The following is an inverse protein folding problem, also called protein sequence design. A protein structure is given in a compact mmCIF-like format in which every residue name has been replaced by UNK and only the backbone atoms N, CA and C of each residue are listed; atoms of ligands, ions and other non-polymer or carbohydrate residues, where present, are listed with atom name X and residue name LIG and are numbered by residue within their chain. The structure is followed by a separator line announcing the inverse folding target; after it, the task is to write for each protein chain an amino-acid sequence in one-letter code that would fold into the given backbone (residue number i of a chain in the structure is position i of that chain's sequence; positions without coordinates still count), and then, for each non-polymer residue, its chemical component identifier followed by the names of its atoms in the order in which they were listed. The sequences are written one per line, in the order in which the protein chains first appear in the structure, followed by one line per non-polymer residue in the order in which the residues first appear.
data_IF_442203640414
#
_entry.id   IF_442203640414
#
_cell.length_a   1.000
_cell.length_b   1.000
_cell.length_c   1.000
_cell.angle_alpha   90.00
_cell.angle_beta   90.00
_cell.angle_gamma   90.00
#
_symmetry.space_group_name_H-M   'P 1'
#
loop_
_entity.id
_entity.type
_entity.pdbx_description
1 polymer ?
#
# COMPACT_ATOMS: atom_id res chain seq x y z
N UNK A 1 19.29 -17.01 -2.11
CA UNK A 1 17.79 -16.45 -2.65
C UNK A 1 17.79 -14.91 -2.31
N UNK A 2 17.11 -14.44 -2.95
CA UNK A 2 16.69 -12.85 -2.80
C UNK A 2 15.11 -12.80 -2.46
N UNK A 3 15.16 -11.85 -1.40
CA UNK A 3 13.54 -10.98 -0.94
C UNK A 3 13.25 -9.87 -1.75
N UNK A 4 12.09 -10.18 -2.03
CA UNK A 4 11.92 -8.62 -2.31
C UNK A 4 10.82 -7.41 -1.69
N UNK A 5 10.71 -6.28 -1.60
CA UNK A 5 10.25 -5.48 -0.83
C UNK A 5 9.88 -4.70 -1.84
N UNK A 6 8.50 -4.05 -1.54
CA UNK A 6 8.06 -3.26 -2.66
C UNK A 6 7.58 -1.72 -1.74
N UNK A 7 7.60 -1.01 -1.50
CA UNK A 7 6.82 -0.31 -0.58
C UNK A 7 5.88 1.06 -1.36
N UNK A 8 4.80 1.58 -1.05
CA UNK A 8 3.79 2.28 -1.69
C UNK A 8 3.26 3.20 -0.88
N UNK A 9 2.99 4.73 -1.31
CA UNK A 9 3.10 5.59 -0.33
C UNK A 9 1.50 6.40 -0.52
N UNK A 10 1.01 6.48 0.43
CA UNK A 10 -0.17 6.97 0.29
C UNK A 10 -0.62 8.42 -0.42
N UNK A 11 -1.74 9.10 0.26
CA UNK A 11 -2.39 10.38 -0.45
C UNK A 11 -1.62 11.83 -0.13
N UNK A 12 -1.40 12.78 -1.35
CA UNK A 12 -1.11 13.64 -1.12
C UNK A 12 0.32 14.02 -1.55
N UNK A 13 1.28 14.95 -1.48
CA UNK A 13 2.64 15.30 -1.96
C UNK A 13 3.54 14.50 -1.42
N UNK A 14 4.04 13.60 -2.24
CA UNK A 14 4.82 12.47 -1.27
C UNK A 14 7.02 12.82 -2.22
N UNK A 15 7.89 13.04 -1.87
CA UNK A 15 8.86 12.92 -2.21
C UNK A 15 9.09 11.22 -2.45
N UNK A 16 9.67 11.36 -4.03
CA UNK A 16 10.31 10.31 -4.73
C UNK A 16 11.60 9.17 -3.42
N UNK A 17 12.03 9.84 -2.60
CA UNK A 17 12.77 8.96 -1.98
C UNK A 17 11.93 8.90 -0.60
N UNK A 18 10.73 8.52 -0.81
CA UNK A 18 9.70 8.60 0.54
C UNK A 18 9.92 7.16 1.67
N UNK A 19 10.61 6.46 0.79
CA UNK A 19 10.50 4.75 1.60
C UNK A 19 12.23 4.69 2.25
N UNK A 20 12.76 5.35 1.32
CA UNK A 20 14.77 5.45 1.49
C UNK A 20 14.95 5.46 2.98
N UNK A 21 14.81 5.81 3.95
CA UNK A 21 15.09 5.94 5.58
C UNK A 21 14.28 4.77 5.92
N UNK A 22 13.37 4.35 5.77
CA UNK A 22 12.43 2.80 6.19
C UNK A 22 13.27 2.14 5.51
N UNK A 23 13.70 2.02 4.19
CA UNK A 23 14.60 0.64 3.50
C UNK A 23 15.67 0.41 3.95
N UNK A 24 16.43 1.84 4.09
CA UNK A 24 17.73 1.94 5.47
C UNK A 24 17.86 0.99 6.28
N UNK A 25 16.82 1.31 7.27
CA UNK A 25 16.42 0.42 8.75
C UNK A 25 16.13 -0.80 9.16
N UNK A 26 15.54 -1.09 7.36
CA UNK A 26 14.98 -2.16 7.83
C UNK A 26 16.26 -2.97 7.08
N UNK A 27 17.27 -2.86 5.88
CA UNK A 27 18.29 -3.60 5.60
C UNK A 27 19.00 -3.51 6.79
N UNK A 28 19.39 -2.71 7.91
CA UNK A 28 19.98 -2.29 9.04
C UNK A 28 19.55 -3.85 10.05
N UNK A 29 18.36 -3.95 10.06
CA UNK A 29 17.48 -4.42 11.26
C UNK A 29 17.58 -6.23 10.51
N UNK A 30 17.75 -6.37 9.45
CA UNK A 30 18.02 -7.40 8.25
C UNK A 30 18.94 -8.45 8.56
N UNK A 31 18.39 -9.90 9.61
CA UNK A 31 19.84 -10.73 9.46
C UNK A 31 19.80 -11.87 8.83
N UNK A 32 18.80 -11.81 7.90
CA UNK A 32 18.38 -13.45 6.97
C UNK A 32 19.59 -13.21 6.09
N UNK A 33 20.17 -14.45 5.22
CA UNK A 33 20.31 -15.01 4.65
C UNK A 33 20.48 -14.46 2.83
N UNK A 34 19.03 -13.77 2.65
CA UNK A 34 18.59 -13.96 1.53
C UNK A 34 18.98 -12.42 1.06
N UNK A 35 19.63 -11.90 0.23
CA UNK A 35 19.27 -10.44 -0.30
C UNK A 35 18.31 -9.79 -0.68
N UNK A 36 18.38 -8.58 -0.33
CA UNK A 36 17.50 -7.09 -0.25
C UNK A 36 17.09 -7.00 -1.43
N UNK A 37 15.81 -7.02 -2.21
CA UNK A 37 15.91 -6.37 -3.38
C UNK A 37 14.86 -4.81 -3.09
N UNK A 38 15.04 -3.60 -2.65
CA UNK A 38 13.77 -3.17 -2.71
C UNK A 38 13.45 -2.36 -4.05
N UNK A 39 12.09 -2.25 -3.89
CA UNK A 39 11.05 -0.98 -5.21
C UNK A 39 10.13 -0.05 -4.54
N UNK A 40 10.02 0.91 -5.17
CA UNK A 40 9.18 1.73 -4.70
C UNK A 40 7.83 2.09 -5.82
N UNK A 41 6.61 2.06 -5.25
CA UNK A 41 5.28 2.63 -6.39
C UNK A 41 5.40 4.11 -6.19
N UNK A 42 5.81 5.03 -7.04
CA UNK A 42 5.65 6.47 -6.28
C UNK A 42 4.40 6.73 -7.79
N UNK A 43 3.70 7.54 -6.82
CA UNK A 43 2.73 7.51 -7.75
C UNK A 43 1.75 9.30 -7.53
N UNK A 44 2.39 9.96 -6.94
CA UNK A 44 2.02 11.55 -6.65
C UNK A 44 1.81 12.39 -7.68
N UNK A 45 2.95 12.07 -8.47
CA UNK A 45 2.81 13.02 -9.82
C UNK A 45 1.49 13.17 -10.88
N UNK A 46 0.98 11.82 -10.82
CA UNK A 46 -0.06 11.68 -11.82
C UNK A 46 -1.27 12.92 -10.83
N UNK A 47 -1.17 13.00 -9.65
CA UNK A 47 -2.57 14.03 -9.42
C UNK A 47 -1.85 15.57 -9.01
N UNK A 48 -0.74 15.68 -8.11
CA UNK A 48 -0.02 16.65 -7.88
C UNK A 48 0.11 17.88 -8.64
N UNK A 49 0.03 17.77 -9.93
CA UNK A 49 0.08 19.29 -10.63
C UNK A 49 -1.46 19.43 -11.11
N UNK A 50 -2.73 18.95 -11.33
CA UNK A 50 -3.94 19.64 -11.00
C UNK A 50 -4.65 19.61 -9.36
N UNK A 51 -4.07 19.09 -8.59
CA UNK A 51 -4.28 19.74 -6.82
C UNK A 51 -3.46 20.87 -6.66
N UNK A 52 -2.41 21.28 -7.25
CA UNK A 52 -1.85 22.34 -7.26
C UNK A 52 -2.78 23.31 -7.37
N UNK A 53 -3.37 23.54 -9.45
CA UNK A 53 -3.86 24.32 -9.74
C UNK A 53 -5.73 24.65 -9.53
N UNK A 54 -5.86 23.33 -9.15
CA UNK A 54 -6.98 23.47 -7.76
C UNK A 54 -6.88 24.63 -6.82
N UNK A 55 -6.29 24.15 -6.00
CA UNK A 55 -5.76 24.78 -4.68
C UNK A 55 -5.27 26.43 -4.93
N UNK A 56 -4.62 26.50 -6.54
CA UNK A 56 -4.82 28.08 -6.45
C UNK A 56 -5.77 29.14 -7.10
N UNK A 57 -6.57 27.72 -8.08
CA UNK A 57 -8.21 28.67 -7.71
C UNK A 57 -8.48 28.49 -7.18
N UNK A 58 -8.62 27.88 -5.69
CA UNK A 58 -9.48 27.91 -4.94
C UNK A 58 -9.41 29.26 -3.84
N UNK A 59 -8.13 28.89 -3.73
CA UNK A 59 -7.60 29.90 -2.51
C UNK A 59 -7.33 31.49 -2.54
N UNK A 60 -7.20 31.96 -4.13
CA UNK A 60 -7.31 33.13 -4.50
C UNK A 60 -7.85 34.50 -4.43
N UNK A 61 -9.38 33.52 -4.76
CA UNK A 61 -9.81 34.47 -4.92
C UNK A 61 -10.85 35.23 -3.35
N UNK A 62 -10.34 34.37 -2.41
CA UNK A 62 -10.38 34.86 -0.94
C UNK A 62 -9.59 34.30 0.24
N UNK A 63 -9.83 34.91 1.24
CA UNK A 63 -9.05 34.49 2.22
C UNK A 63 -9.84 33.52 3.59
N UNK A 64 -9.22 32.28 2.87
CA UNK A 64 -9.52 30.84 3.19
C UNK A 64 -8.67 30.83 4.99
N UNK A 65 -9.46 30.51 5.88
CA UNK A 65 -8.28 30.03 7.14
C UNK A 65 -8.15 28.85 6.79
N UNK A 66 -7.60 28.05 7.92
CA UNK A 66 -6.66 27.15 8.29
C UNK A 66 -6.42 25.98 6.75
N UNK A 67 -5.79 27.45 6.01
CA UNK A 67 -5.14 27.21 4.66
C UNK A 67 -4.70 25.64 4.48
N UNK A 68 -3.31 25.38 5.95
CA UNK A 68 -2.80 23.78 6.16
C UNK A 68 -3.78 22.52 6.00
N UNK A 69 -4.99 22.91 6.75
CA UNK A 69 -6.02 21.66 7.15
C UNK A 69 -6.37 21.82 5.88
N UNK A 70 -6.91 22.40 5.04
CA UNK A 70 -7.84 22.48 3.52
C UNK A 70 -7.27 21.73 2.67
N UNK A 71 -5.62 22.43 2.27
CA UNK A 71 -4.91 21.67 1.84
C UNK A 71 -4.83 20.07 1.48
N UNK A 72 -4.67 19.98 3.07
CA UNK A 72 -4.49 18.34 3.04
C UNK A 72 -5.91 18.20 2.55
N UNK A 73 -6.90 17.95 3.13
CA UNK A 73 -8.27 17.98 2.67
C UNK A 73 -8.57 18.12 1.08
N UNK A 74 -7.77 18.99 0.60
CA UNK A 74 -7.79 19.07 -0.81
C UNK A 74 -7.15 17.61 -1.39
N UNK A 75 -6.23 17.71 -0.74
CA UNK A 75 -5.00 16.54 -1.46
C UNK A 75 -5.38 14.54 -0.51
N UNK A 76 -5.94 14.87 0.15
CA UNK A 76 -7.25 13.79 0.80
C UNK A 76 -8.45 13.22 0.29
N UNK A 77 -8.70 13.84 -0.20
CA UNK A 77 -10.05 13.77 -0.56
C UNK A 77 -9.70 13.32 -2.00
N UNK A 78 -9.01 14.61 -3.13
CA UNK A 78 -9.11 14.56 -3.79
C UNK A 78 -8.41 13.27 -4.41
N UNK A 79 -7.15 12.81 -4.24
CA UNK A 79 -6.76 11.72 -4.78
C UNK A 79 -7.88 10.34 -4.34
N UNK A 80 -8.64 10.09 -3.06
CA UNK A 80 -9.76 9.13 -2.83
C UNK A 80 -10.77 9.21 -3.80
N UNK A 81 -11.06 10.31 -4.34
CA UNK A 81 -12.10 10.80 -5.15
C UNK A 81 -11.83 10.23 -6.74
N UNK A 82 -10.32 10.76 -7.36
CA UNK A 82 -9.59 10.49 -8.43
C UNK A 82 -9.84 9.19 -8.63
N UNK A 83 -9.03 8.44 -7.60
CA UNK A 83 -8.98 7.07 -7.31
C UNK A 83 -9.91 6.10 -7.47
N UNK A 84 -10.85 6.18 -8.61
CA UNK A 84 -12.04 5.65 -8.72
C UNK A 84 -12.25 5.07 -9.96
N UNK A 85 -12.48 3.50 -10.16
CA UNK A 85 -12.43 2.91 -11.44
C UNK A 85 -13.49 3.32 -12.15
N UNK A 86 -12.86 3.50 -13.09
CA UNK A 86 -14.12 4.27 -14.42
C UNK A 86 -15.17 3.36 -15.15
N UNK A 87 -16.36 3.29 -15.35
CA UNK A 87 -16.68 2.68 -16.31
C UNK A 87 -16.36 2.36 -18.17
N UNK A 88 -16.64 1.97 -18.58
CA UNK A 88 -16.09 1.33 -19.97
C UNK A 88 -16.90 2.12 -20.80
N UNK A 89 -17.92 3.14 -20.41
CA UNK A 89 -19.02 3.91 -21.20
C UNK A 89 -18.04 5.70 -20.51
N UNK A 90 -17.44 5.52 -19.68
CA UNK A 90 -17.09 7.26 -19.37
C UNK A 90 -16.51 8.02 -20.51
N UNK A 91 -16.62 9.33 -19.99
CA UNK A 91 -16.31 10.57 -21.47
C UNK A 91 -14.56 10.10 -21.21
N UNK A 92 -14.26 10.28 -22.63
CA UNK A 92 -12.79 9.91 -23.15
C UNK A 92 -12.28 11.33 -22.53
N UNK A 93 -12.56 12.42 -22.20
CA UNK A 93 -12.25 13.80 -21.10
C UNK A 93 -11.55 13.08 -19.67
N UNK A 94 -12.17 12.13 -19.55
CA UNK A 94 -11.99 11.97 -18.11
C UNK A 94 -10.61 11.36 -17.47
N UNK A 95 -10.14 11.74 -17.13
CA UNK A 95 -8.49 10.96 -16.78
C UNK A 95 -8.77 9.60 -15.58
N UNK A 96 -8.16 8.67 -16.33
CA UNK A 96 -8.11 7.13 -15.75
C UNK A 96 -7.37 7.24 -14.51
N UNK A 97 -7.40 7.63 -13.56
CA UNK A 97 -6.19 7.95 -12.30
C UNK A 97 -6.27 6.52 -12.17
N UNK A 98 -6.88 5.44 -11.63
CA UNK A 98 -7.14 4.14 -11.44
C UNK A 98 -5.94 3.31 -12.35
N UNK A 99 -6.48 3.34 -13.31
CA UNK A 99 -5.76 2.92 -14.37
C UNK A 99 -4.21 3.64 -14.61
N UNK A 100 -3.93 4.47 -14.48
CA UNK A 100 -2.36 5.10 -14.53
C UNK A 100 -1.84 4.69 -13.33
N UNK A 101 -2.87 4.60 -12.40
CA UNK A 101 -1.85 4.24 -11.02
C UNK A 101 -1.43 2.70 -11.01
N UNK A 102 -2.32 1.81 -11.07
CA UNK A 102 -2.45 0.34 -11.54
C UNK A 102 -1.11 0.12 -12.42
N UNK A 103 -1.30 1.16 -13.11
CA UNK A 103 0.50 0.88 -14.11
C UNK A 103 1.65 1.18 -13.65
N UNK A 104 1.51 2.04 -12.28
CA UNK A 104 2.73 2.38 -12.06
C UNK A 104 3.39 0.73 -11.13
N UNK A 105 1.78 0.64 -10.55
CA UNK A 105 2.09 -1.10 -9.59
C UNK A 105 3.22 -2.17 -10.32
N UNK A 106 2.27 -2.08 -11.39
CA UNK A 106 2.40 -3.21 -12.38
C UNK A 106 4.00 -2.88 -13.38
N UNK A 107 4.31 -1.91 -13.87
CA UNK A 107 6.14 -1.46 -13.44
C UNK A 107 7.06 -1.90 -12.58
N UNK A 108 6.72 -1.03 -11.18
CA UNK A 108 7.44 -1.37 -10.13
C UNK A 108 7.30 -2.93 -10.51
N UNK A 109 6.47 -3.78 -9.97
CA UNK A 109 6.60 -5.36 -9.89
C UNK A 109 7.36 -5.89 -11.40
N UNK A 110 7.53 -5.77 -12.05
CA UNK A 110 8.17 -5.84 -13.62
C UNK A 110 9.31 -5.40 -12.94
N UNK A 111 9.81 -4.20 -13.14
CA UNK A 111 10.72 -4.11 -12.43
C UNK A 111 11.88 -4.78 -11.06
N UNK A 112 11.28 -4.97 -9.90
CA UNK A 112 11.74 -6.22 -8.78
C UNK A 112 11.67 -7.62 -9.27
N UNK A 113 10.83 -7.67 -10.51
CA UNK A 113 11.13 -9.02 -10.57
C UNK A 113 12.27 -9.20 -11.70
N UNK A 114 12.48 -8.54 -12.60
CA UNK A 114 13.91 -8.35 -12.94
C UNK A 114 14.98 -8.23 -12.16
N UNK A 115 15.11 -7.65 -11.57
CA UNK A 115 16.13 -7.43 -10.00
C UNK A 115 16.24 -8.67 -9.46
N UNK A 116 15.17 -9.29 -9.23
CA UNK A 116 15.37 -10.32 -7.79
C UNK A 116 15.17 -11.71 -8.31
N UNK A 117 14.23 -11.51 -9.23
CA UNK A 117 13.79 -13.08 -9.85
C UNK A 117 12.14 -13.62 -9.91
N UNK A 118 11.92 -13.90 -11.01
CA UNK A 118 10.57 -13.86 -11.54
C UNK A 118 9.74 -14.45 -10.16
N UNK A 119 10.42 -15.55 -9.37
CA UNK A 119 9.81 -16.49 -8.08
C UNK A 119 9.86 -16.02 -6.92
N UNK A 120 10.77 -14.85 -6.84
CA UNK A 120 11.12 -14.51 -5.20
C UNK A 120 10.08 -14.24 -4.49
N UNK A 121 10.45 -14.29 -3.11
CA UNK A 121 9.19 -14.06 -2.28
C UNK A 121 8.79 -12.59 -1.98
N UNK A 122 7.95 -12.16 -2.20
CA UNK A 122 7.26 -10.63 -2.50
C UNK A 122 6.76 -10.20 -0.70
N UNK A 123 7.33 -9.02 -0.75
CA UNK A 123 6.73 -8.08 0.81
C UNK A 123 6.24 -7.31 0.04
N UNK A 124 5.09 -6.54 0.41
CA UNK A 124 4.55 -5.15 0.00
C UNK A 124 4.43 -4.72 1.39
N UNK A 125 4.60 -3.50 1.93
CA UNK A 125 4.64 -2.37 2.55
C UNK A 125 3.84 -1.20 1.90
N UNK A 126 2.76 -1.22 2.28
CA UNK A 126 1.60 -0.12 1.98
C UNK A 126 0.90 1.13 3.06
N UNK A 127 1.25 1.87 2.48
CA UNK A 127 0.95 3.32 3.76
C UNK A 127 -0.92 3.69 3.10
N UNK A 128 -1.60 4.29 3.59
CA UNK A 128 -2.21 4.57 4.17
C UNK A 128 -3.06 4.39 2.94
N UNK A 129 -3.75 5.00 1.67
CA UNK A 129 -4.21 5.23 0.39
C UNK A 129 -3.60 3.75 -0.73
N UNK A 130 -2.47 3.68 -0.87
CA UNK A 130 -1.82 2.80 -0.94
C UNK A 130 -2.21 1.28 -0.47
N UNK A 131 -2.46 1.09 0.60
CA UNK A 131 -2.85 0.01 0.92
C UNK A 131 -3.94 -0.55 0.41
N UNK A 132 -5.01 0.80 0.15
CA UNK A 132 -6.31 0.37 -1.33
C UNK A 132 -5.57 0.34 -2.56
N UNK A 133 -4.96 1.13 -2.91
CA UNK A 133 -4.33 0.98 -4.24
C UNK A 133 -3.65 -0.89 -4.13
N UNK A 134 -2.73 -1.40 -3.41
CA UNK A 134 -2.80 -2.27 -3.93
C UNK A 134 -3.64 -3.50 -3.25
N UNK A 135 -4.75 -3.83 -2.35
CA UNK A 135 -5.71 -4.27 -2.67
C UNK A 135 -6.65 -4.47 -3.75
N UNK A 136 -6.84 -3.17 -4.22
CA UNK A 136 -7.30 -3.51 -6.05
C UNK A 136 -7.01 -3.94 -6.65
N UNK A 137 -5.63 -3.58 -6.36
CA UNK A 137 -4.91 -4.40 -8.16
C UNK A 137 -4.47 -5.84 -7.86
N UNK A 138 -4.25 -6.56 -6.76
CA UNK A 138 -4.31 -7.26 -6.52
C UNK A 138 -5.47 -8.27 -6.51
N UNK A 139 -6.76 -7.51 -6.17
CA UNK A 139 -7.87 -7.63 -6.79
C UNK A 139 -8.36 -8.13 -8.15
N UNK A 140 -8.21 -7.08 -8.77
CA UNK A 140 -8.27 -7.20 -10.13
C UNK A 140 -7.46 -8.43 -11.08
N UNK A 141 -6.16 -8.50 -10.81
CA UNK A 141 -5.35 -9.84 -11.04
C UNK A 141 -5.66 -11.10 -10.59
N UNK A 142 -6.52 -11.56 -9.33
CA UNK A 142 -6.82 -12.95 -8.72
C UNK A 142 -8.08 -12.85 -9.04
N UNK A 143 -9.03 -12.00 -8.98
CA UNK A 143 -10.14 -12.07 -10.14
C UNK A 143 -10.50 -11.93 -11.03
N UNK A 144 -10.63 -12.45 -11.99
CA UNK A 144 -10.66 -11.84 -13.79
C UNK A 144 -12.19 -11.84 -13.88
N UNK A 145 -13.12 -11.78 -13.62
CA UNK A 145 -14.65 -11.49 -13.51
C UNK A 145 -14.49 -10.02 -13.30
N UNK A 146 -13.13 -9.20 -12.64
CA UNK A 146 -13.45 -7.80 -12.22
C UNK A 146 -12.95 -7.03 -13.57
N UNK A 147 -14.15 -6.05 -14.05
CA UNK A 147 -14.15 -5.47 -15.46
C UNK A 147 -12.78 -4.75 -15.64
N UNK A 148 -11.63 -4.72 -15.30
CA UNK A 148 -10.51 -3.91 -15.10
C UNK A 148 -9.70 -4.91 -15.73
N UNK A 149 -9.13 -4.80 -16.71
CA UNK A 149 -7.94 -5.77 -17.12
C UNK A 149 -6.56 -5.12 -16.74
N UNK A 150 -5.44 -5.82 -15.42
CA UNK A 150 -4.24 -5.10 -15.57
C UNK A 150 -3.90 -4.27 -16.83
N UNK A 151 -3.29 -3.17 -16.24
CA UNK A 151 -2.88 -2.07 -17.55
C UNK A 151 -1.37 -2.26 -18.05
N UNK A 152 -1.02 -3.26 -17.29
CA UNK A 152 0.70 -4.47 -17.55
C UNK A 152 0.66 -5.37 -17.17
N UNK A 153 0.36 -6.51 -18.36
CA UNK A 153 0.02 -7.68 -18.41
C UNK A 153 1.41 -8.64 -17.75
N UNK A 154 1.67 -8.91 -16.46
CA UNK A 154 2.51 -10.13 -15.83
C UNK A 154 2.37 -11.00 -16.48
N UNK A 155 3.96 -10.92 -16.09
CA UNK A 155 4.84 -12.31 -17.12
C UNK A 155 5.20 -12.91 -16.24
N UNK A 156 5.66 -12.53 -14.58
CA UNK A 156 5.84 -13.47 -13.88
C UNK A 156 5.58 -14.05 -13.11
N UNK A 157 5.45 -14.99 -12.04
CA UNK A 157 4.55 -15.57 -10.74
C UNK A 157 5.10 -14.35 -10.06
N UNK A 158 6.23 -13.28 -9.76
CA UNK A 158 6.21 -12.11 -9.17
C UNK A 158 5.12 -11.22 -9.40
N UNK A 159 5.24 -10.96 -10.27
CA UNK A 159 4.50 -10.10 -11.23
C UNK A 159 2.96 -10.19 -11.14
N UNK A 160 2.41 -11.40 -11.12
CA UNK A 160 1.51 -12.13 -10.82
C UNK A 160 0.68 -12.07 -9.20
N UNK A 161 1.68 -11.20 -8.63
CA UNK A 161 1.60 -11.34 -6.90
C UNK A 161 1.49 -12.67 -6.39
N UNK A 162 1.25 -13.90 -7.40
CA UNK A 162 1.42 -15.76 -6.80
C UNK A 162 2.93 -15.62 -5.63
N UNK A 163 3.55 -14.77 -5.56
CA UNK A 163 4.55 -15.17 -4.52
C UNK A 163 4.71 -13.97 -3.37
N UNK A 164 3.14 -13.40 -3.20
CA UNK A 164 3.30 -12.48 -1.92
C UNK A 164 3.23 -13.33 -0.37
N UNK A 165 4.01 -13.17 -0.20
CA UNK A 165 4.35 -13.93 1.32
C UNK A 165 4.23 -12.56 2.87
N UNK A 166 4.36 -11.64 2.52
CA UNK A 166 3.93 -10.62 3.52
C UNK A 166 3.43 -9.57 2.75
N UNK A 167 2.19 -9.00 3.53
CA UNK A 167 2.04 -7.70 3.14
C UNK A 167 1.29 -7.41 4.39
N UNK A 168 1.82 -5.80 4.39
CA UNK A 168 2.18 -4.77 5.88
C UNK A 168 1.49 -3.69 5.26
N UNK A 169 0.61 -3.28 5.92
CA UNK A 169 -0.72 -2.43 5.38
C UNK A 169 -0.72 -1.34 7.00
N UNK A 170 -0.21 -0.47 7.12
CA UNK A 170 -0.11 0.99 7.37
C UNK A 170 -0.46 2.57 7.89
N UNK A 171 -1.55 3.26 8.89
CA UNK A 171 -2.18 4.13 8.37
C UNK A 171 -3.36 4.14 7.31
N UNK A 172 -4.14 2.63 7.80
CA UNK A 172 -4.88 1.86 6.47
C UNK A 172 -6.32 2.40 6.20
N UNK A 173 -6.31 3.09 5.54
CA UNK A 173 -7.99 3.67 5.60
C UNK A 173 -9.44 2.52 4.23
N UNK A 174 -8.74 1.32 4.62
CA UNK A 174 -9.35 0.05 3.88
C UNK A 174 -10.70 0.13 4.57
N UNK A 175 -11.05 0.15 6.01
CA UNK A 175 -12.33 -0.25 6.53
C UNK A 175 -13.18 1.26 6.47
N UNK A 176 -12.99 2.27 6.14
CA UNK A 176 -13.23 3.23 5.17
C UNK A 176 -14.18 3.03 4.05
N UNK A 177 -12.85 2.53 2.98
CA UNK A 177 -13.34 1.74 1.72
C UNK A 177 -14.40 0.98 1.78
N UNK A 178 -14.14 0.03 3.00
CA UNK A 178 -15.34 -1.10 3.18
C UNK A 178 -16.56 -0.89 2.59
N UNK A 179 -16.97 0.55 3.35
CA UNK A 179 -18.48 0.97 3.43
C UNK A 179 -19.12 1.31 1.88
N UNK A 180 -17.88 0.66 0.68
CA UNK A 180 -18.56 0.72 -0.59
C UNK A 180 -19.44 -0.20 -0.89
N UNK A 181 -19.38 -1.84 -0.59
CA UNK A 181 -20.02 -2.95 -0.52
C UNK A 181 -21.04 -3.21 0.73
N UNK A 182 -21.65 -3.66 0.24
CA UNK A 182 -22.50 -4.69 1.00
C UNK A 182 -22.07 -5.37 2.32
N UNK A 183 -22.02 -5.33 3.28
CA UNK A 183 -21.86 -6.16 4.65
C UNK A 183 -19.91 -6.08 4.37
N UNK A 184 -19.79 -4.51 4.35
CA UNK A 184 -17.97 -4.05 4.07
C UNK A 184 -17.07 -4.86 3.69
N UNK A 185 -18.06 -5.86 2.07
CA UNK A 185 -17.35 -6.47 1.19
C UNK A 185 -16.46 -7.71 2.02
N UNK A 186 -15.38 -8.18 0.78
CA UNK A 186 -14.09 -8.96 1.49
C UNK A 186 -13.38 -8.73 0.88
N UNK A 187 -11.83 -8.95 1.99
CA UNK A 187 -10.54 -8.62 1.36
C UNK A 187 -10.16 -9.21 0.84
N UNK A 188 -9.01 -9.40 -0.08
CA UNK A 188 -8.28 -10.14 -1.38
C UNK A 188 -8.28 -11.53 -0.35
N UNK A 189 -7.86 -12.77 -0.77
CA UNK A 189 -7.26 -13.58 -0.63
C UNK A 189 -6.08 -13.86 -0.24
N UNK A 190 -5.72 -13.59 1.36
CA UNK A 190 -4.32 -13.93 1.49
C UNK A 190 -3.97 -15.11 2.71
N UNK A 191 -3.02 -15.85 2.50
CA UNK A 191 -2.22 -15.77 1.91
C UNK A 191 -2.58 -15.78 -0.19
N UNK A 192 -1.40 -15.32 -1.13
CA UNK A 192 -1.62 -15.36 -2.58
C UNK A 192 -2.47 -16.88 -2.35
N UNK A 193 -3.36 -17.18 -3.27
CA UNK A 193 -4.08 -18.34 -3.50
C UNK A 193 -2.26 -19.41 -3.66
N UNK A 194 -2.03 -19.12 -4.30
CA UNK A 194 -0.79 -20.10 -5.56
C UNK A 194 0.59 -19.70 -4.48
N UNK A 195 0.55 -18.97 -3.32
CA UNK A 195 1.89 -19.52 -2.66
C UNK A 195 2.81 -20.14 -2.22
N UNK A 196 2.14 -21.00 -2.26
CA UNK A 196 2.96 -22.27 -1.56
C UNK A 196 2.81 -22.83 -3.07
N UNK A 197 2.50 -22.94 -3.77
CA UNK A 197 3.08 -23.64 -5.46
C UNK A 197 4.62 -23.02 -5.95
N UNK A 198 5.13 -21.62 -4.98
CA UNK A 198 6.12 -21.17 -5.68
C UNK A 198 7.31 -21.78 -4.00
N UNK A 199 6.71 -21.50 -2.89
CA UNK A 199 7.31 -21.76 -1.85
C UNK A 199 6.34 -22.05 -0.14
N UNK A 200 6.25 -23.55 -1.13
CA UNK A 200 5.66 -24.72 0.21
C UNK A 200 5.43 -24.07 1.31
N UNK A 201 6.47 -24.14 1.97
CA UNK A 201 7.08 -23.69 3.26
C UNK A 201 6.62 -22.72 3.67
N UNK A 202 6.27 -21.54 3.15
CA UNK A 202 6.43 -20.27 3.39
C UNK A 202 4.21 -19.82 4.13
N UNK A 203 4.59 -19.44 5.13
CA UNK A 203 3.05 -18.96 5.28
C UNK A 203 2.61 -17.83 5.31
N UNK A 204 1.76 -17.13 4.79
CA UNK A 204 1.68 -15.53 4.56
C UNK A 204 1.67 -15.01 5.94
N UNK A 205 2.14 -13.83 5.67
CA UNK A 205 1.38 -13.35 6.86
C UNK A 205 0.94 -11.49 6.42
N UNK A 206 -0.38 -11.15 6.85
CA UNK A 206 -0.82 -9.84 6.91
C UNK A 206 -1.07 -9.11 8.32
N UNK A 207 -0.48 -8.12 8.04
CA UNK A 207 0.24 -7.44 9.56
C UNK A 207 -0.53 -6.00 9.12
N UNK A 208 -1.52 -5.36 9.61
CA UNK A 208 -1.76 -3.83 9.72
C UNK A 208 -1.86 -3.29 10.61
N UNK A 209 -0.42 -2.56 11.14
CA UNK A 209 -0.20 -1.45 11.82
C UNK A 209 -1.67 0.17 12.09
N UNK A 210 -1.88 0.32 13.27
CA UNK A 210 -2.61 1.62 13.13
C UNK A 210 -2.05 1.91 14.58
N UNK A 211 -2.37 3.70 14.42
CA UNK A 211 -1.91 4.51 15.69
C UNK A 211 -3.31 4.48 16.33
N UNK A 212 -3.59 4.86 17.68
CA UNK A 212 -5.37 4.85 17.93
C UNK A 212 -5.46 6.70 17.64
N UNK A 213 -4.30 7.70 17.48
CA UNK A 213 -4.61 8.68 17.63
C UNK A 213 -4.44 9.31 15.83
N UNK A 214 -4.13 8.38 14.55
CA UNK A 214 -4.08 8.32 13.67
C UNK A 214 -6.26 7.97 13.17
N UNK A 215 -6.66 8.82 12.58
CA UNK A 215 -8.21 9.37 12.47
C UNK A 215 -8.09 8.49 11.00
N UNK A 216 -7.31 8.48 10.47
CA UNK A 216 -7.72 7.23 8.96
C UNK A 216 -7.08 6.22 9.34
N UNK A 217 -6.28 5.69 10.10
CA UNK A 217 -6.14 4.55 10.63
C UNK A 217 -7.02 3.61 11.01
N UNK A 218 -7.63 2.33 10.74
CA UNK A 218 -8.39 1.18 11.48
C UNK A 218 -7.92 0.15 11.43
N UNK A 219 -8.57 -0.96 12.82
CA UNK A 219 -8.07 -2.08 13.00
C UNK A 219 -9.16 -2.69 11.62
N UNK A 220 -8.58 -4.04 11.14
CA UNK A 220 -9.51 -4.41 10.04
C UNK A 220 -9.82 -5.84 10.29
N UNK A 221 -9.17 -6.52 11.28
CA UNK A 221 -9.94 -7.90 11.82
C UNK A 221 -11.58 -7.48 12.44
N UNK A 222 -11.66 -6.82 12.78
CA UNK A 222 -13.61 -5.98 13.52
C UNK A 222 -14.36 -5.84 12.36
N UNK A 223 -14.09 -5.65 10.77
CA UNK A 223 -14.59 -5.56 9.85
C UNK A 223 -15.35 -6.14 9.69
N UNK A 224 -15.15 -7.49 9.77
CA UNK A 224 -15.94 -8.69 9.35
C UNK A 224 -15.74 -10.22 9.54
N UNK A 225 -16.22 -11.63 9.27
CA UNK A 225 -15.36 -12.59 9.56
C UNK A 225 -14.40 -13.11 8.36
N UNK A 226 -14.64 -12.57 7.30
CA UNK A 226 -13.55 -12.75 5.87
C UNK A 226 -12.09 -11.90 6.27
N UNK A 227 -12.29 -10.49 6.73
CA UNK A 227 -11.37 -9.46 7.16
C UNK A 227 -10.35 -10.77 8.48
N UNK A 228 -11.09 -10.72 9.31
CA UNK A 228 -10.72 -11.72 10.45
C UNK A 228 -10.06 -13.19 10.03
N UNK A 229 -10.39 -14.01 8.90
CA UNK A 229 -9.59 -15.00 8.33
C UNK A 229 -8.49 -14.78 7.66
N UNK A 230 -8.43 -13.45 7.39
CA UNK A 230 -7.15 -13.54 6.59
C UNK A 230 -6.16 -12.44 7.33
N UNK A 231 -6.04 -11.54 7.61
CA UNK A 231 -5.36 -10.65 8.53
C UNK A 231 -5.18 -11.09 9.83
N UNK A 232 -3.63 -11.46 9.49
CA UNK A 232 -2.95 -12.27 11.01
C UNK A 232 -2.61 -11.28 11.78
N UNK A 233 -2.58 -10.28 12.10
CA UNK A 233 -2.60 -9.46 12.94
C UNK A 233 -3.16 -7.93 12.71
N UNK A 234 -3.61 -7.40 13.86
CA UNK A 234 -3.69 -6.11 13.83
C UNK A 234 -3.13 -5.78 14.98
N UNK A 235 -2.12 -4.70 14.64
CA UNK A 235 -1.03 -3.83 15.81
C UNK A 235 -0.99 -2.39 15.91
N UNK A 236 -1.48 -2.16 17.53
CA UNK A 236 -1.54 -0.71 17.68
C UNK A 236 -0.17 -0.51 18.14
N UNK A 237 0.73 0.57 17.63
CA UNK A 237 1.36 1.35 17.80
C UNK A 237 1.23 2.88 18.27
N UNK A 238 2.10 3.42 18.97
CA UNK A 238 2.19 4.89 19.01
C UNK A 238 3.40 5.34 18.25
N UNK A 239 3.19 6.26 16.83
CA UNK A 239 3.96 6.70 15.96
C UNK A 239 4.11 8.17 16.15
N UNK A 240 5.29 8.76 17.02
CA UNK A 240 5.29 10.66 17.12
C UNK A 240 4.95 10.30 18.87
N UNK A 241 5.77 12.24 19.26
CA UNK A 241 6.15 12.07 20.72
C UNK A 241 4.74 12.98 21.14
N UNK A 242 4.73 12.73 22.34
CA UNK A 242 3.44 13.34 22.97
C UNK A 242 2.78 14.91 22.91
N UNK A 243 3.52 15.23 21.60
CA UNK A 243 2.82 16.39 21.25
C UNK A 243 2.58 16.60 19.84
N UNK A 244 2.18 15.08 19.44
CA UNK A 244 1.74 14.61 17.45
C UNK A 244 0.58 14.44 17.49
N UNK A 245 -0.03 13.89 19.28
CA UNK A 245 -1.28 13.02 19.01
C UNK A 245 -3.04 13.70 18.37
N UNK A 246 -3.17 14.67 17.66
CA UNK A 246 -3.72 15.10 17.11
C UNK A 246 -3.91 15.71 15.60
N UNK A 247 -2.88 15.60 15.02
CA UNK A 247 -2.47 16.03 13.71
C UNK A 247 -2.46 14.87 12.42
N UNK A 248 -2.65 15.23 11.27
CA UNK A 248 -2.52 14.62 10.75
C UNK A 248 -0.83 14.03 9.93
N UNK A 249 0.08 14.94 11.11
CA UNK A 249 1.04 14.90 11.18
C UNK A 249 1.86 13.29 11.36
N UNK A 250 0.39 12.57 12.56
CA UNK A 250 0.83 11.23 12.91
C UNK A 250 0.75 10.35 11.59
N UNK A 251 -0.16 10.13 10.92
CA UNK A 251 -0.21 10.10 9.78
C UNK A 251 0.90 9.56 8.66
N UNK A 252 1.83 10.78 8.92
CA UNK A 252 3.44 10.36 7.95
C UNK A 252 4.12 9.54 8.47
N UNK A 253 4.33 9.35 10.15
CA UNK A 253 5.48 9.23 10.88
C UNK A 253 5.86 7.62 11.49
N UNK A 254 4.72 6.81 10.61
CA UNK A 254 5.42 5.15 10.35
C UNK A 254 7.02 4.97 9.91
N UNK A 255 7.33 5.66 8.94
CA UNK A 255 8.04 5.09 8.10
C UNK A 255 9.55 5.43 9.04
N UNK A 256 10.02 5.35 9.90
CA UNK A 256 11.37 5.50 10.68
C UNK A 256 11.31 5.09 11.94
N UNK A 257 9.59 4.29 12.47
CA UNK A 257 9.26 3.92 13.97
C UNK A 257 10.26 2.50 14.30
N UNK A 258 10.71 1.88 15.85
CA UNK A 258 11.09 1.09 16.22
C UNK A 258 9.98 -0.08 16.13
N UNK A 259 8.85 0.52 16.96
CA UNK A 259 7.78 -0.37 16.60
C UNK A 259 6.98 -0.68 15.43
N UNK A 260 7.27 0.04 14.65
CA UNK A 260 7.19 -0.24 13.56
C UNK A 260 8.31 -1.33 12.91
N UNK A 261 9.44 -0.73 12.54
CA UNK A 261 10.42 -1.54 11.35
C UNK A 261 10.70 -2.75 12.48
N UNK A 262 11.24 -2.97 13.60
CA UNK A 262 11.42 -4.44 13.81
C UNK A 262 10.34 -5.63 13.40
N UNK A 263 9.08 -5.56 14.00
CA UNK A 263 8.18 -6.11 13.45
C UNK A 263 8.82 -6.84 11.92
N UNK A 264 8.47 -5.74 11.11
CA UNK A 264 8.68 -5.97 9.79
C UNK A 264 10.12 -6.56 9.85
N UNK A 265 10.96 -5.77 10.06
CA UNK A 265 12.40 -7.08 10.01
C UNK A 265 12.41 -8.42 10.46
N UNK A 266 11.60 -8.73 11.58
CA UNK A 266 11.13 -10.01 12.04
C UNK A 266 10.77 -10.77 10.81
N UNK A 267 9.03 -10.11 10.47
CA UNK A 267 8.68 -10.59 8.95
C UNK A 267 9.71 -11.46 7.83
N UNK A 268 10.14 -10.15 7.75
CA UNK A 268 11.26 -10.40 6.35
C UNK A 268 12.26 -12.06 6.85
N UNK A 269 12.51 -11.64 7.61
CA UNK A 269 13.74 -12.64 8.02
C UNK A 269 13.18 -13.94 8.16
N UNK A 270 11.61 -14.08 9.08
CA UNK A 270 11.22 -15.26 8.58
C UNK A 270 10.90 -15.36 7.45
N UNK A 271 10.15 -15.10 6.08
CA UNK A 271 9.92 -15.40 4.85
C UNK A 271 11.01 -15.92 4.29
N UNK A 272 12.55 -14.71 4.65
CA UNK A 272 13.66 -15.57 3.78
C UNK A 272 13.85 -16.84 4.11
N UNK A 273 13.77 -17.57 5.66
CA UNK A 273 14.10 -18.41 5.90
C UNK A 273 13.09 -19.14 5.46
N UNK A 274 11.90 -19.35 5.46
CA UNK A 274 10.49 -20.43 5.12
C UNK A 274 10.73 -20.40 3.43
N UNK A 275 11.53 -19.32 2.96
CA UNK A 275 11.14 -19.46 1.52
C UNK A 275 12.85 -20.36 1.29
N UNK A 276 13.33 -20.44 1.73
CA UNK A 276 15.27 -21.48 1.54
C UNK A 276 14.15 -22.67 0.80
N UNK A 277 15.20 -23.51 -0.27
CA UNK A 277 15.01 -24.67 -0.67
C UNK A 277 15.00 -25.66 0.21
#
# INVERSE_FOLDING_TARGET
MNLAVVSIHGMGSQPKDFADAMHLELKKRYNGSSELTFETIFWADILSGAEDKLWDKVKTPHNLDFTKLRRFVVNALGDSIAYQPLRNDADPKVKNVYRLIHERVGEALKVVAAKAGPKTPLVILAHSLGSVIVSNYLWDLWKPSSSQDPPVAPATPLERGETLAGLVTFGSPIALWSLRYANFGEPIPFPSPKLATHHPKAKGQWINFFDEDDILAYPLKGINASYKAVVTEDRSISVGGLFTGWNPIAHSQYWTDDDFTKPIASLMNRIARDTQP
#
